data_IF_357679347297
#
_entry.id   IF_357679347297
#
_cell.length_a   1.000
_cell.length_b   1.000
_cell.length_c   1.000
_cell.angle_alpha   90.00
_cell.angle_beta   90.00
_cell.angle_gamma   90.00
#
_symmetry.space_group_name_H-M   'P 1'
#
loop_
_entity.id
_entity.type
_entity.pdbx_description
1 polymer ?
#
# COMPACT_ATOMS: atom_id res chain seq x y z
N UNK A 1 0.15 8.62 -26.25
CA UNK A 1 0.82 7.21 -26.06
C UNK A 1 1.68 6.86 -26.91
N UNK A 2 3.24 6.66 -26.36
CA UNK A 2 4.59 6.71 -27.33
C UNK A 2 5.23 5.31 -26.66
N UNK A 3 5.14 4.33 -27.63
CA UNK A 3 5.87 2.98 -27.33
C UNK A 3 7.38 2.78 -27.72
N UNK A 4 8.13 2.86 -26.93
CA UNK A 4 9.57 2.55 -27.81
C UNK A 4 9.37 0.62 -27.73
N UNK A 5 10.58 -0.23 -28.72
CA UNK A 5 10.22 -1.38 -28.25
C UNK A 5 11.83 -1.83 -29.21
N UNK A 6 12.41 -2.40 -28.42
CA UNK A 6 13.71 -2.98 -28.84
C UNK A 6 13.84 -4.15 -28.48
N UNK A 7 14.55 -5.07 -28.97
CA UNK A 7 15.16 -6.38 -28.72
C UNK A 7 16.30 -6.50 -27.63
N UNK A 8 16.37 -7.44 -26.72
CA UNK A 8 17.33 -7.19 -25.54
C UNK A 8 17.99 -8.43 -25.48
N UNK A 9 19.31 -8.69 -25.23
CA UNK A 9 19.81 -10.03 -24.64
C UNK A 9 19.27 -10.25 -23.74
N UNK A 10 18.43 -11.67 -23.98
CA UNK A 10 17.84 -12.66 -22.98
C UNK A 10 18.47 -12.73 -21.76
N UNK A 11 18.31 -12.08 -20.35
CA UNK A 11 18.64 -12.38 -19.17
C UNK A 11 18.21 -14.07 -18.45
N UNK A 12 19.59 -14.81 -17.75
CA UNK A 12 18.68 -15.66 -17.22
C UNK A 12 19.28 -15.06 -15.54
N UNK A 13 17.86 -14.72 -14.97
CA UNK A 13 18.01 -14.59 -13.73
C UNK A 13 17.36 -15.74 -12.99
N UNK A 14 18.03 -15.53 -12.04
CA UNK A 14 18.05 -16.72 -11.26
C UNK A 14 17.37 -16.87 -9.70
N UNK A 15 17.01 -15.33 -9.43
CA UNK A 15 16.04 -15.17 -8.76
C UNK A 15 15.61 -13.92 -8.11
N UNK A 16 14.78 -13.25 -7.97
CA UNK A 16 13.61 -12.34 -7.36
C UNK A 16 14.75 -11.41 -7.30
N UNK A 17 15.88 -11.38 -6.94
CA UNK A 17 16.76 -9.96 -6.14
C UNK A 17 17.44 -9.41 -7.63
N UNK A 18 18.11 -10.02 -8.21
CA UNK A 18 18.49 -9.77 -9.30
C UNK A 18 17.51 -9.45 -10.65
N UNK A 19 16.44 -9.66 -10.41
CA UNK A 19 15.52 -9.05 -11.47
C UNK A 19 15.25 -7.84 -10.98
N UNK A 20 15.24 -7.54 -9.72
CA UNK A 20 14.91 -5.98 -9.44
C UNK A 20 16.43 -5.33 -9.14
N UNK A 21 17.49 -6.30 -9.08
CA UNK A 21 18.56 -5.11 -9.45
C UNK A 21 18.68 -4.60 -10.63
N UNK A 22 18.49 -5.31 -11.78
CA UNK A 22 18.44 -5.23 -13.19
C UNK A 22 17.31 -4.16 -13.51
N UNK A 23 16.17 -3.87 -12.92
CA UNK A 23 14.94 -3.40 -13.79
C UNK A 23 15.45 -1.64 -12.68
N UNK A 24 16.23 -1.66 -11.20
CA UNK A 24 16.55 -0.46 -10.89
C UNK A 24 17.56 0.34 -11.34
N UNK A 25 18.63 -0.65 -12.14
CA UNK A 25 20.10 0.22 -12.79
C UNK A 25 18.33 0.82 -14.22
N UNK A 26 17.48 0.12 -14.53
CA UNK A 26 16.92 0.56 -15.79
C UNK A 26 16.27 2.39 -15.53
N UNK A 27 15.87 2.13 -14.32
CA UNK A 27 15.04 2.95 -13.55
C UNK A 27 15.17 3.18 -11.95
N UNK A 28 16.54 4.19 -11.66
CA UNK A 28 16.61 3.58 -10.20
C UNK A 28 15.84 4.51 -9.39
N UNK A 29 14.81 5.69 -10.10
CA UNK A 29 13.98 6.59 -9.60
C UNK A 29 12.56 6.40 -9.46
N UNK A 30 12.17 4.69 -9.33
CA UNK A 30 11.08 3.76 -9.90
C UNK A 30 10.06 4.27 -8.37
N UNK A 31 8.52 4.62 -9.00
CA UNK A 31 7.55 4.53 -8.08
C UNK A 31 7.38 2.85 -7.57
N UNK A 32 6.99 1.62 -8.76
CA UNK A 32 6.59 0.70 -8.84
C UNK A 32 7.68 -0.64 -9.40
N UNK A 33 7.12 -1.38 -9.52
CA UNK A 33 8.18 -2.82 -9.56
C UNK A 33 6.93 -3.36 -10.08
N UNK A 34 6.82 -4.22 -10.56
CA UNK A 34 6.26 -6.08 -10.88
C UNK A 34 6.83 -7.08 -11.59
N UNK A 35 6.39 -7.86 -11.32
CA UNK A 35 7.34 -9.03 -11.73
C UNK A 35 6.05 -10.55 -11.84
N UNK A 36 5.97 -10.52 -13.10
CA UNK A 36 5.25 -11.98 -13.53
C UNK A 36 5.81 -12.92 -14.34
N UNK A 37 6.36 -13.88 -13.40
CA UNK A 37 6.71 -15.17 -13.90
C UNK A 37 5.93 -16.57 -13.87
N UNK A 38 6.60 -17.46 -15.03
CA UNK A 38 5.80 -18.48 -15.44
C UNK A 38 4.51 -18.13 -15.90
N UNK A 39 4.36 -16.81 -16.42
CA UNK A 39 3.10 -16.51 -17.51
C UNK A 39 2.63 -17.91 -18.42
N UNK A 40 1.81 -18.26 -18.17
CA UNK A 40 0.76 -19.35 -18.67
C UNK A 40 -0.37 -19.15 -19.89
N UNK A 41 -0.46 -18.52 -20.67
CA UNK A 41 -1.53 -18.15 -21.56
C UNK A 41 -1.18 -18.49 -22.83
N UNK A 42 -2.45 -17.88 -23.82
CA UNK A 42 -2.09 -17.93 -25.31
C UNK A 42 -1.05 -16.71 -25.38
N UNK A 43 -0.51 -15.72 -24.86
CA UNK A 43 0.44 -14.56 -25.52
C UNK A 43 1.89 -14.85 -25.65
N UNK A 44 2.13 -16.48 -25.32
CA UNK A 44 3.59 -16.63 -25.67
C UNK A 44 4.44 -16.16 -24.68
N UNK A 45 4.36 -15.24 -24.05
CA UNK A 45 5.04 -14.52 -22.52
C UNK A 45 5.03 -15.57 -21.98
N UNK A 46 6.44 -15.86 -21.42
CA UNK A 46 6.92 -16.60 -20.07
C UNK A 46 6.86 -15.98 -18.74
N UNK A 47 7.55 -14.17 -19.63
CA UNK A 47 7.60 -13.36 -17.72
C UNK A 47 7.64 -12.16 -18.41
N UNK A 48 6.95 -11.21 -17.59
CA UNK A 48 6.63 -9.82 -17.74
C UNK A 48 7.48 -9.36 -16.38
N UNK A 49 8.14 -8.26 -16.57
CA UNK A 49 9.39 -7.50 -15.57
C UNK A 49 8.69 -6.30 -16.06
N UNK A 50 7.98 -5.38 -15.08
CA UNK A 50 7.70 -3.84 -15.46
C UNK A 50 8.04 -2.92 -14.47
N UNK A 51 9.09 -1.53 -14.63
CA UNK A 51 9.56 -0.74 -13.35
C UNK A 51 8.54 0.54 -14.40
N UNK A 52 7.75 1.05 -13.03
CA UNK A 52 7.20 2.40 -13.92
C UNK A 52 7.82 3.78 -12.35
N UNK A 53 8.66 4.17 -13.45
CA UNK A 53 8.76 5.77 -12.73
C UNK A 53 7.74 7.01 -12.72
N UNK A 54 8.46 8.08 -12.84
CA UNK A 54 7.27 9.38 -12.63
C UNK A 54 6.64 9.51 -13.94
N UNK A 55 7.64 9.17 -14.97
CA UNK A 55 7.23 9.75 -16.68
C UNK A 55 7.52 8.80 -17.76
N UNK A 56 8.03 7.85 -17.23
CA UNK A 56 7.99 6.42 -17.79
C UNK A 56 7.97 5.01 -17.52
N UNK A 57 7.32 4.36 -18.02
CA UNK A 57 7.08 2.41 -17.18
C UNK A 57 7.99 1.82 -18.54
N UNK A 58 9.31 0.80 -18.36
CA UNK A 58 9.36 -0.09 -18.37
C UNK A 58 9.13 -1.48 -18.25
N UNK A 59 9.06 -1.74 -19.64
CA UNK A 59 8.49 -3.08 -19.63
C UNK A 59 9.41 -4.50 -20.42
N UNK A 60 9.86 -5.34 -19.59
CA UNK A 60 10.27 -6.40 -20.19
C UNK A 60 9.91 -7.51 -20.45
N UNK A 61 9.44 -7.96 -21.71
CA UNK A 61 8.83 -8.84 -22.18
C UNK A 61 9.46 -9.75 -22.66
N UNK A 62 9.79 -11.23 -22.16
CA UNK A 62 10.09 -12.43 -22.19
C UNK A 62 9.17 -13.36 -22.86
N UNK A 63 10.14 -14.05 -23.80
CA UNK A 63 9.17 -14.93 -24.77
C UNK A 63 10.08 -16.18 -24.49
N UNK A 64 9.84 -17.79 -25.05
CA UNK A 64 10.66 -18.64 -25.45
C UNK A 64 12.38 -18.55 -25.86
N UNK A 65 12.25 -17.85 -26.91
CA UNK A 65 13.52 -17.20 -27.38
C UNK A 65 13.96 -16.31 -27.36
N UNK A 66 13.17 -15.21 -27.04
CA UNK A 66 13.62 -13.43 -27.09
C UNK A 66 13.24 -13.41 -26.00
N UNK A 67 13.87 -12.12 -25.65
CA UNK A 67 12.64 -10.85 -24.75
C UNK A 67 13.41 -9.34 -25.34
N UNK A 68 12.59 -8.23 -25.08
CA UNK A 68 11.85 -7.37 -25.76
C UNK A 68 12.51 -6.42 -24.49
N UNK A 69 12.59 -5.09 -24.75
CA UNK A 69 12.43 -3.89 -23.89
C UNK A 69 11.18 -2.95 -24.63
N UNK A 70 10.22 -2.45 -23.86
CA UNK A 70 9.17 -1.71 -24.07
C UNK A 70 9.12 -0.16 -23.31
N UNK A 71 9.38 0.97 -23.65
CA UNK A 71 9.74 1.74 -22.81
C UNK A 71 7.97 2.65 -23.34
N UNK A 72 7.55 3.16 -22.57
CA UNK A 72 6.01 3.72 -22.68
C UNK A 72 5.58 4.46 -21.44
N UNK A 73 5.13 5.86 -22.33
CA UNK A 73 4.54 7.27 -21.70
C UNK A 73 2.86 6.75 -20.82
N UNK A 74 2.86 5.35 -21.31
CA UNK A 74 1.11 5.07 -20.55
C UNK A 74 1.67 3.78 -19.76
N UNK A 75 1.24 3.93 -18.78
CA UNK A 75 1.70 3.13 -17.44
C UNK A 75 0.81 1.74 -17.70
N UNK A 76 0.01 1.63 -17.77
CA UNK A 76 -0.71 0.38 -17.67
C UNK A 76 -0.65 -0.51 -19.18
N UNK A 77 0.67 -0.34 -19.60
CA UNK A 77 0.79 -1.01 -20.75
C UNK A 77 0.39 -2.93 -20.87
N UNK A 78 0.82 -3.29 -19.43
CA UNK A 78 0.56 -4.78 -19.37
C UNK A 78 -0.74 -5.34 -19.39
N UNK A 79 -2.26 -4.56 -19.35
CA UNK A 79 -3.32 -4.91 -19.63
C UNK A 79 -3.20 -5.47 -21.16
N UNK A 80 -2.89 -5.02 -22.11
CA UNK A 80 -2.41 -5.11 -23.17
C UNK A 80 -1.49 -6.12 -23.68
N UNK A 81 -0.57 -6.90 -22.77
CA UNK A 81 0.02 -7.60 -23.48
C UNK A 81 0.05 -8.91 -22.92
N UNK A 82 -0.98 -8.81 -21.96
CA UNK A 82 -1.36 -10.27 -21.86
C UNK A 82 -2.85 -10.40 -22.34
N UNK A 83 -3.20 -12.22 -22.71
CA UNK A 83 -4.43 -11.86 -23.04
C UNK A 83 -6.02 -12.64 -22.12
N UNK A 84 -5.07 -12.66 -20.73
CA UNK A 84 -6.05 -13.06 -19.67
C UNK A 84 -4.87 -12.11 -18.80
N UNK A 85 -6.06 -12.13 -17.42
CA UNK A 85 -5.39 -11.14 -16.57
C UNK A 85 -4.57 -12.26 -16.03
N UNK A 86 -3.55 -11.80 -15.49
CA UNK A 86 -2.08 -12.65 -14.81
C UNK A 86 -2.37 -12.14 -13.23
N UNK A 87 -1.94 -13.01 -12.31
CA UNK A 87 -1.71 -12.69 -10.84
C UNK A 87 -0.18 -11.76 -10.89
N UNK A 88 0.21 -11.46 -10.06
CA UNK A 88 1.76 -10.39 -9.80
C UNK A 88 2.22 -11.46 -9.02
N UNK A 89 3.20 -12.23 -9.18
CA UNK A 89 4.28 -13.09 -8.12
C UNK A 89 4.70 -11.61 -7.00
N UNK A 90 4.83 -10.62 -7.48
CA UNK A 90 6.18 -10.13 -6.80
C UNK A 90 6.07 -8.39 -6.92
N UNK A 91 5.23 -7.35 -5.88
CA UNK A 91 4.78 -5.95 -5.94
C UNK A 91 5.91 -5.22 -5.38
N UNK A 92 6.81 -4.05 -5.71
CA UNK A 92 7.20 -2.94 -4.79
C UNK A 92 6.31 -1.85 -4.78
N UNK A 93 6.06 -1.17 -4.23
CA UNK A 93 5.59 0.44 -4.64
C UNK A 93 6.66 0.85 -3.74
N UNK A 94 6.59 2.14 -3.83
CA UNK A 94 6.88 3.47 -3.21
C UNK A 94 6.14 4.69 -3.32
N UNK A 95 5.59 4.48 -1.68
CA UNK A 95 4.22 5.69 -1.40
C UNK A 95 5.03 6.86 -1.13
N UNK A 96 4.83 7.91 -1.03
CA UNK A 96 4.66 9.39 -0.64
C UNK A 96 4.05 9.98 0.16
N UNK A 97 3.56 9.91 1.30
CA UNK A 97 2.25 10.45 1.99
C UNK A 97 2.66 11.57 2.50
N UNK A 98 1.76 12.95 1.60
CA UNK A 98 2.21 14.64 2.03
C UNK A 98 1.71 14.70 3.18
N UNK A 99 2.42 15.07 3.90
CA UNK A 99 2.20 15.21 5.50
C UNK A 99 2.59 17.46 5.73
N UNK A 100 1.78 17.36 6.43
CA UNK A 100 1.99 19.32 6.98
C UNK A 100 3.12 19.62 6.80
N UNK A 101 2.94 20.84 6.21
CA UNK A 101 4.13 21.96 6.11
C UNK A 101 4.94 21.29 4.67
N UNK A 102 4.88 20.59 4.05
CA UNK A 102 5.41 19.86 2.83
C UNK A 102 6.56 19.09 3.30
N UNK A 103 6.19 18.34 4.69
CA UNK A 103 6.91 17.35 4.91
C UNK A 103 6.60 16.03 4.50
N UNK A 104 7.02 14.74 3.93
CA UNK A 104 6.82 13.70 3.65
C UNK A 104 7.13 12.40 4.30
N UNK A 105 6.35 11.25 4.41
CA UNK A 105 6.63 10.18 4.70
C UNK A 105 6.37 9.40 3.26
N UNK A 106 7.85 8.08 3.47
CA UNK A 106 8.44 7.64 2.58
C UNK A 106 7.92 6.00 2.49
N UNK A 107 7.18 5.24 2.31
CA UNK A 107 6.76 3.73 2.70
C UNK A 107 7.00 3.20 1.26
N UNK A 108 8.09 2.30 1.47
CA UNK A 108 8.34 1.18 0.72
C UNK A 108 7.79 -0.21 0.79
N UNK A 109 6.16 -0.39 0.16
CA UNK A 109 5.92 -1.58 0.46
C UNK A 109 5.88 -2.47 -0.72
N UNK A 110 6.46 -3.70 -0.17
CA UNK A 110 7.12 -4.98 -0.79
C UNK A 110 5.81 -6.15 -0.37
N UNK A 111 4.92 -7.01 -1.50
CA UNK A 111 4.16 -7.79 -1.55
C UNK A 111 4.61 -8.66 -2.10
N UNK A 112 4.54 -10.22 -1.46
CA UNK A 112 5.09 -11.39 -2.17
C UNK A 112 3.87 -12.18 -2.42
N UNK A 113 3.36 -12.76 -2.98
CA UNK A 113 2.81 -13.98 -3.37
C UNK A 113 3.15 -15.34 -3.46
N UNK A 114 2.45 -16.13 -2.92
CA UNK A 114 2.77 -17.66 -3.12
C UNK A 114 1.47 -18.25 -4.49
N UNK A 115 1.35 -17.75 -5.54
CA UNK A 115 0.94 -18.35 -6.39
C UNK A 115 -0.21 -16.99 -6.41
N UNK A 116 -1.26 -17.37 -6.16
CA UNK A 116 -2.70 -16.89 -5.85
C UNK A 116 -2.67 -16.32 -4.60
N UNK A 117 -2.23 -16.28 -3.57
CA UNK A 117 -2.48 -16.23 -2.06
C UNK A 117 -1.64 -15.25 -2.11
N UNK A 118 -1.72 -14.25 -1.04
CA UNK A 118 -0.76 -13.30 -0.30
C UNK A 118 -0.12 -14.40 0.67
N UNK A 119 1.44 -14.12 0.45
CA UNK A 119 2.14 -14.79 1.14
C UNK A 119 2.86 -13.77 2.47
N UNK A 120 3.47 -12.79 2.18
CA UNK A 120 3.83 -11.39 2.87
C UNK A 120 3.63 -10.35 2.18
N UNK A 121 3.49 -9.44 3.52
CA UNK A 121 3.79 -7.64 2.80
C UNK A 121 4.90 -7.37 3.92
N UNK A 122 6.79 -6.60 3.27
CA UNK A 122 6.86 -5.76 4.05
C UNK A 122 6.60 -4.28 4.00
N UNK A 123 6.85 -3.84 5.01
CA UNK A 123 6.70 -2.17 4.92
C UNK A 123 8.22 -1.58 5.15
N UNK A 124 8.55 -0.62 4.74
CA UNK A 124 9.85 0.36 5.35
C UNK A 124 9.06 1.56 5.40
N UNK A 125 9.39 2.37 6.57
CA UNK A 125 8.33 3.46 7.13
C UNK A 125 9.21 4.19 7.09
N UNK A 126 9.55 5.37 6.61
CA UNK A 126 11.03 6.45 6.91
C UNK A 126 10.36 7.78 7.04
N UNK A 127 9.98 8.09 8.15
CA UNK A 127 9.19 9.21 8.42
C UNK A 127 10.73 10.89 8.16
N UNK A 128 10.35 11.93 7.03
CA UNK A 128 11.23 12.51 6.85
C UNK A 128 11.66 13.59 7.58
N UNK A 129 10.87 13.67 8.39
CA UNK A 129 11.06 14.91 9.40
C UNK A 129 12.39 14.63 10.29
N UNK A 130 12.68 13.21 10.26
CA UNK A 130 13.34 12.96 11.51
C UNK A 130 14.31 12.03 10.99
N UNK A 131 14.10 11.19 9.92
CA UNK A 131 14.76 10.05 9.13
C UNK A 131 14.48 8.92 9.80
N UNK A 132 13.64 9.01 10.79
CA UNK A 132 13.29 7.67 11.57
C UNK A 132 12.54 6.42 10.72
N UNK A 133 13.54 5.22 10.96
CA UNK A 133 13.15 4.24 10.29
C UNK A 133 11.71 3.33 10.76
N UNK A 134 11.51 2.32 10.38
CA UNK A 134 10.50 1.54 11.03
C UNK A 134 10.24 0.51 10.20
N UNK A 135 10.32 -0.75 10.51
CA UNK A 135 9.74 -2.40 9.50
C UNK A 135 8.50 -2.56 9.91
N UNK A 136 7.47 -2.57 8.90
CA UNK A 136 6.57 -3.49 9.02
C UNK A 136 6.32 -4.88 8.69
N UNK A 137 5.74 -6.04 8.78
CA UNK A 137 5.56 -6.84 8.81
C UNK A 137 3.80 -7.57 8.66
N UNK A 138 3.71 -7.45 7.80
CA UNK A 138 2.02 -8.26 7.39
C UNK A 138 1.71 -9.50 6.90
N UNK A 139 1.36 -10.89 7.68
CA UNK A 139 1.62 -11.91 7.48
C UNK A 139 0.21 -12.50 7.29
N UNK A 140 -0.29 -13.67 6.70
CA UNK A 140 -1.45 -14.49 6.55
C UNK A 140 -1.26 -15.85 7.23
N UNK A 141 -1.91 -15.85 8.48
CA UNK A 141 -1.59 -17.52 8.93
C UNK A 141 -2.91 -18.86 7.95
N UNK A 142 -2.72 -19.68 8.41
CA UNK A 142 -3.47 -20.67 7.58
C UNK A 142 -4.94 -20.71 7.85
N UNK A 143 -5.12 -19.36 8.58
CA UNK A 143 -6.94 -19.71 9.32
C UNK A 143 -7.30 -18.18 8.51
N UNK A 144 -6.24 -18.01 7.81
CA UNK A 144 -6.48 -16.36 6.84
C UNK A 144 -6.67 -15.09 8.04
N UNK A 145 -5.86 -15.50 8.70
CA UNK A 145 -5.41 -14.13 9.86
C UNK A 145 -4.83 -13.54 9.64
N UNK A 146 -4.50 -12.67 9.51
CA UNK A 146 -3.89 -11.28 9.39
C UNK A 146 -3.01 -10.69 10.43
N UNK A 147 -1.81 -10.81 10.02
CA UNK A 147 -0.73 -10.49 11.83
C UNK A 147 0.36 -9.22 10.88
N UNK A 148 -0.02 -7.88 11.67
CA UNK A 148 0.52 -7.14 11.30
C UNK A 148 1.86 -6.93 12.73
N UNK A 149 2.80 -7.12 12.50
CA UNK A 149 3.73 -6.47 13.53
C UNK A 149 5.00 -5.19 12.96
N UNK A 150 5.22 -3.96 14.07
CA UNK A 150 5.77 -3.13 13.70
C UNK A 150 6.80 -2.99 14.52
N UNK A 151 8.24 -2.54 14.22
CA UNK A 151 9.65 -2.74 14.91
C UNK A 151 10.30 -1.92 14.47
N UNK A 152 11.29 -1.04 15.47
CA UNK A 152 11.80 0.51 15.07
C UNK A 152 13.11 -0.52 14.35
N UNK A 153 14.10 0.69 14.18
CA UNK A 153 15.72 0.32 13.57
C UNK A 153 16.33 -0.53 14.43
N UNK A 154 15.95 -0.72 15.56
CA UNK A 154 16.73 -1.71 16.71
C UNK A 154 15.95 -3.02 16.52
N UNK A 155 15.00 -3.39 16.14
CA UNK A 155 14.32 -4.70 16.00
C UNK A 155 13.27 -5.21 16.96
N UNK A 156 12.75 -3.97 18.14
CA UNK A 156 12.52 -3.63 19.51
C UNK A 156 10.49 -3.41 18.54
N UNK A 157 9.88 -4.29 18.98
CA UNK A 157 8.68 -4.82 18.84
C UNK A 157 7.62 -3.43 18.97
N UNK A 158 7.13 -2.80 18.14
CA UNK A 158 6.23 -1.14 18.84
C UNK A 158 4.42 -2.14 18.78
N UNK A 159 3.96 -2.45 18.32
CA UNK A 159 2.75 -2.86 17.65
C UNK A 159 2.64 -4.39 17.00
N UNK A 160 1.74 -5.08 17.39
CA UNK A 160 1.29 -6.56 17.18
C UNK A 160 -0.24 -6.09 17.41
N UNK A 161 -1.01 -6.54 15.83
CA UNK A 161 -2.06 -6.42 15.66
C UNK A 161 -2.30 -7.53 14.73
N UNK A 162 -3.63 -8.10 14.91
CA UNK A 162 -4.54 -9.25 14.29
C UNK A 162 -5.98 -8.95 13.80
N UNK A 163 -6.11 -9.19 12.52
CA UNK A 163 -7.59 -9.00 12.16
C UNK A 163 -7.67 -10.16 10.98
N UNK A 164 -8.95 -10.45 10.67
CA UNK A 164 -9.84 -10.68 9.53
C UNK A 164 -10.09 -9.58 8.42
N UNK A 165 -10.06 -10.18 6.91
CA UNK A 165 -10.20 -8.81 6.26
C UNK A 165 -10.29 -9.51 4.82
N UNK A 166 -10.04 -8.20 4.26
CA UNK A 166 -10.07 -7.63 2.71
C UNK A 166 -8.29 -7.84 2.67
N UNK A 167 -7.06 -7.87 2.08
CA UNK A 167 -5.90 -7.44 2.21
C UNK A 167 -5.62 -5.84 2.16
N UNK A 168 -6.51 -5.27 1.25
CA UNK A 168 -6.54 -3.68 0.98
C UNK A 168 -7.24 -3.07 2.04
N UNK A 169 -7.95 -3.72 3.11
CA UNK A 169 -8.68 -2.81 4.24
C UNK A 169 -7.91 -2.97 5.27
N UNK A 170 -7.19 -3.84 5.15
CA UNK A 170 -6.37 -4.39 6.24
C UNK A 170 -5.30 -3.36 7.59
N UNK A 171 -4.36 -2.33 6.46
CA UNK A 171 -3.64 -1.61 7.16
C UNK A 171 -3.36 -0.13 6.06
N UNK A 172 -3.47 0.86 6.28
CA UNK A 172 -3.13 2.02 5.81
C UNK A 172 -2.58 3.02 6.30
N UNK A 173 -1.35 3.56 5.48
CA UNK A 173 -0.84 4.77 6.03
C UNK A 173 -0.84 6.16 5.62
N UNK A 174 -0.92 7.02 6.41
CA UNK A 174 -1.80 8.27 6.39
C UNK A 174 -1.54 9.62 7.26
N UNK A 175 -1.56 10.63 7.05
CA UNK A 175 -0.95 11.89 8.14
C UNK A 175 -2.50 12.29 8.74
N UNK A 176 -2.83 11.62 9.87
CA UNK A 176 -4.47 11.81 9.70
C UNK A 176 -4.70 13.17 10.79
N UNK A 177 -3.48 13.50 11.49
CA UNK A 177 -4.01 14.73 12.42
C UNK A 177 -3.02 16.01 11.59
N UNK A 178 -2.57 15.61 10.32
CA UNK A 178 -1.52 16.70 9.83
C UNK A 178 -0.40 17.02 10.69
N UNK A 179 0.23 16.22 11.64
CA UNK A 179 1.60 16.72 12.24
C UNK A 179 2.49 16.73 11.39
N UNK A 180 2.69 15.85 10.25
CA UNK A 180 3.85 15.90 9.38
C UNK A 180 4.54 14.33 9.87
N UNK A 181 3.68 13.64 10.06
CA UNK A 181 4.38 12.33 10.14
C UNK A 181 3.08 11.26 9.89
N UNK A 182 3.72 10.30 9.13
CA UNK A 182 2.43 9.17 8.72
C UNK A 182 2.22 8.36 9.93
N UNK A 183 0.94 8.49 10.38
CA UNK A 183 0.33 7.70 11.29
C UNK A 183 -0.25 6.25 10.50
N UNK A 184 -1.13 5.04 11.36
CA UNK A 184 -1.52 3.80 10.05
C UNK A 184 -2.83 3.80 10.93
N UNK A 185 -3.54 3.52 9.86
CA UNK A 185 -4.79 2.66 10.09
C UNK A 185 -4.90 1.41 9.91
N UNK A 186 -5.77 0.77 11.14
CA UNK A 186 -5.14 -0.98 10.83
C UNK A 186 -6.60 -1.23 11.08
N UNK A 187 -7.49 -1.69 10.33
CA UNK A 187 -8.84 -2.95 10.48
C UNK A 187 -8.89 -3.70 11.78
N UNK A 188 -9.69 -3.41 12.87
CA UNK A 188 -9.85 -3.99 13.83
C UNK A 188 -10.86 -5.09 13.83
N UNK A 189 -12.32 -4.85 13.18
CA UNK A 189 -13.14 -5.73 12.90
C UNK A 189 -13.73 -5.61 11.42
N UNK A 190 -13.65 -6.83 10.73
CA UNK A 190 -14.35 -6.41 9.30
C UNK A 190 -15.67 -6.43 9.65
N UNK A 191 -16.72 -5.69 8.95
CA UNK A 191 -18.11 -6.26 8.50
C UNK A 191 -18.22 -5.44 7.15
N UNK A 192 -19.83 -6.41 7.05
CA UNK A 192 -20.65 -6.07 6.34
C UNK A 192 -20.72 -4.92 5.64
N UNK A 193 -21.38 -3.83 5.81
CA UNK A 193 -21.42 -1.96 5.93
C UNK A 193 -20.71 -1.49 6.27
N UNK A 194 -19.66 -1.54 7.24
CA UNK A 194 -18.58 -0.70 7.90
C UNK A 194 -17.54 -1.77 8.29
N UNK A 195 -16.48 -1.41 7.99
CA UNK A 195 -14.96 -1.52 8.68
C UNK A 195 -15.23 -1.04 9.78
N UNK A 196 -14.55 -1.64 10.63
CA UNK A 196 -14.18 -1.42 12.03
C UNK A 196 -12.73 -0.72 12.30
N UNK A 197 -12.14 0.48 12.42
CA UNK A 197 -11.26 0.91 12.26
C UNK A 197 -9.99 1.54 13.98
N UNK A 198 -8.85 0.80 13.72
CA UNK A 198 -7.92 1.98 14.62
C UNK A 198 -7.26 2.35 14.00
N UNK A 199 -6.68 4.14 14.72
CA UNK A 199 -5.74 4.30 14.71
C UNK A 199 -4.36 5.11 15.37
N UNK A 200 -3.51 4.40 14.97
CA UNK A 200 -2.36 5.09 15.88
C UNK A 200 -1.83 6.29 15.33
N UNK A 201 -1.60 7.46 16.03
CA UNK A 201 -0.71 8.20 16.09
C UNK A 201 0.83 8.31 16.06
N UNK A 202 2.08 8.67 15.51
CA UNK A 202 3.29 8.67 15.96
C UNK A 202 2.77 10.22 16.60
N UNK A 203 3.86 9.60 18.10
CA UNK A 203 4.38 10.45 19.03
C UNK A 203 6.08 10.52 18.86
N UNK A 204 6.04 11.79 17.87
CA UNK A 204 7.97 12.39 17.85
C UNK A 204 8.53 12.16 19.60
N UNK A 205 7.78 12.56 20.09
CA UNK A 205 8.74 12.49 21.98
C UNK A 205 9.08 11.24 22.19
N UNK A 206 8.10 10.41 21.82
CA UNK A 206 8.09 9.13 22.64
C UNK A 206 8.96 7.87 21.48
N UNK A 207 8.88 8.91 20.17
CA UNK A 207 9.19 7.96 18.98
C UNK A 207 8.91 6.31 18.73
N UNK A 208 7.35 6.80 19.34
CA UNK A 208 6.36 5.53 19.32
C UNK A 208 5.04 5.95 18.60
N UNK A 209 4.29 5.00 18.39
CA UNK A 209 3.13 4.49 17.83
C UNK A 209 1.61 4.70 19.09
N UNK A 210 0.69 6.02 18.90
CA UNK A 210 -0.10 5.99 20.38
C UNK A 210 -1.55 5.37 19.88
N UNK A 211 -2.22 4.53 20.41
CA UNK A 211 -3.90 3.91 19.37
C UNK A 211 -4.52 5.96 19.85
N UNK A 212 -5.32 5.94 18.84
CA UNK A 212 -5.89 7.32 19.47
C UNK A 212 -7.61 6.48 19.99
N UNK A 213 -7.95 7.68 20.93
CA UNK A 213 -9.16 7.52 21.54
C UNK A 213 -10.18 8.02 21.20
N UNK A 214 -11.09 7.24 20.81
CA UNK A 214 -12.57 7.71 20.03
C UNK A 214 -13.54 7.05 20.19
N UNK A 215 -14.94 7.39 20.92
CA UNK A 215 -15.88 7.08 21.98
C UNK A 215 -16.74 5.92 20.17
N UNK A 216 -16.58 6.80 19.38
CA UNK A 216 -16.99 6.35 18.31
C UNK A 216 -16.45 5.33 17.48
N UNK A 217 -17.33 4.56 16.90
CA UNK A 217 -16.89 3.22 15.69
C UNK A 217 -15.96 4.25 14.67
N UNK A 218 -14.86 4.10 14.21
CA UNK A 218 -14.20 4.48 13.58
C UNK A 218 -14.59 3.80 11.79
N UNK A 219 -14.83 4.05 10.64
CA UNK A 219 -15.20 3.30 9.63
C UNK A 219 -14.60 3.98 8.55
N UNK A 220 -15.02 3.96 6.84
CA UNK A 220 -13.90 4.63 6.33
C UNK A 220 -14.24 6.21 6.61
N UNK A 221 -13.27 7.14 6.52
CA UNK A 221 -13.01 8.46 6.97
C UNK A 221 -12.22 9.53 5.85
N UNK A 222 -12.66 10.48 5.78
CA UNK A 222 -11.96 11.40 4.90
C UNK A 222 -10.94 12.28 6.05
N UNK A 223 -10.02 12.57 5.86
CA UNK A 223 -9.05 13.67 6.50
C UNK A 223 -8.93 15.26 6.09
N UNK A 224 -9.33 15.71 6.49
CA UNK A 224 -8.75 17.54 6.77
C UNK A 224 -8.59 17.86 7.51
N UNK A 225 -8.32 19.34 7.40
CA UNK A 225 -7.55 20.39 8.16
C UNK A 225 -8.62 20.72 9.66
N UNK A 226 -7.90 19.83 10.28
CA UNK A 226 -8.58 19.85 12.52
C UNK A 226 -9.29 18.72 12.23
N UNK A 227 -10.12 18.13 11.24
CA UNK A 227 -11.22 16.97 11.45
C UNK A 227 -11.21 16.00 10.20
N UNK A 228 -12.43 14.95 10.96
CA UNK A 228 -12.12 13.79 10.18
C UNK A 228 -13.57 13.75 9.91
N UNK A 229 -13.86 13.21 8.67
CA UNK A 229 -15.13 13.05 8.18
C UNK A 229 -15.83 11.49 7.97
N UNK A 230 -16.31 10.60 9.00
CA UNK A 230 -16.38 9.19 9.21
C UNK A 230 -17.77 9.06 9.52
N UNK A 231 -17.79 7.81 7.95
CA UNK A 231 -18.82 7.59 7.35
C UNK A 231 -19.31 6.39 8.04
N UNK A 232 -20.73 6.28 8.41
CA UNK A 232 -20.92 4.71 8.68
C UNK A 232 -22.69 4.71 7.92
N UNK A 233 -22.18 3.57 7.85
CA UNK A 233 -23.75 3.36 6.64
C UNK A 233 -24.81 2.04 7.76
N UNK A 234 -25.75 2.44 7.53
CA UNK A 234 -26.99 2.15 8.20
C UNK A 234 -27.21 0.81 7.37
N UNK A 235 -27.48 1.35 5.67
CA UNK A 235 -27.58 -0.08 4.31
C UNK A 235 -26.76 0.55 3.07
N UNK A 236 -26.84 -0.06 1.76
CA UNK A 236 -26.80 0.77 0.93
C UNK A 236 -26.94 1.84 0.48
N UNK A 237 -28.28 3.10 0.92
CA UNK A 237 -28.61 3.70 0.64
C UNK A 237 -28.32 5.09 1.43
N UNK A 238 -27.99 4.75 2.65
CA UNK A 238 -28.14 5.30 3.93
C UNK A 238 -27.16 5.13 5.03
N UNK A 239 -27.08 6.31 5.78
CA UNK A 239 -26.10 6.11 6.54
C UNK A 239 -25.85 7.75 7.68
N UNK A 240 -24.79 7.58 8.44
CA UNK A 240 -24.69 8.88 8.87
C UNK A 240 -22.73 9.13 8.54
N UNK A 241 -22.68 10.59 8.17
CA UNK A 241 -21.46 11.19 8.39
C UNK A 241 -21.21 12.17 9.69
N UNK A 242 -20.39 11.78 10.30
CA UNK A 242 -19.88 11.78 11.44
C UNK A 242 -18.27 13.00 11.61
N UNK A 243 -18.77 14.22 12.12
CA UNK A 243 -17.55 15.15 12.06
C UNK A 243 -16.77 14.87 13.40
N UNK A 244 -15.69 14.28 13.03
CA UNK A 244 -14.85 14.07 14.78
C UNK A 244 -13.60 15.50 14.69
N UNK A 245 -13.38 15.64 15.50
CA UNK A 245 -12.43 16.74 16.24
C UNK A 245 -11.09 16.50 17.10
N UNK A 246 -10.25 16.91 16.68
CA UNK A 246 -9.10 16.27 17.93
C UNK A 246 -9.58 17.21 18.87
N UNK A 247 -9.50 16.77 20.08
CA UNK A 247 -9.62 16.96 21.62
C UNK A 247 -7.76 17.31 21.96
N UNK A 248 -7.44 16.23 21.60
CA UNK A 248 -5.76 16.68 22.09
C UNK A 248 -5.01 16.11 21.31
N UNK A 249 -4.04 15.68 20.44
CA UNK A 249 -2.76 14.78 19.58
C UNK A 249 -3.95 13.33 19.75
N UNK A 250 -4.11 12.74 20.87
CA UNK A 250 -4.59 11.50 20.74
C UNK A 250 -5.66 10.97 20.80
N UNK A 251 -6.41 11.93 21.05
CA UNK A 251 -8.41 11.99 21.15
C UNK A 251 -8.87 12.50 20.39
N UNK A 252 -10.32 11.57 19.76
CA UNK A 252 -10.92 12.37 18.63
C UNK A 252 -12.52 12.02 19.42
N UNK A 253 -13.22 13.31 19.29
CA UNK A 253 -14.06 13.85 19.38
C UNK A 253 -15.78 13.67 18.80
N UNK A 254 -16.98 13.28 18.76
CA UNK A 254 -17.90 13.93 17.71
C UNK A 254 -18.18 15.22 18.37
N UNK A 255 -17.90 16.01 16.98
CA UNK A 255 -19.15 17.16 17.05
C UNK A 255 -20.06 16.99 16.91
N UNK A 256 -20.49 16.41 15.22
CA UNK A 256 -21.53 16.86 14.44
C UNK A 256 -21.71 15.21 14.09
N UNK A 257 -23.20 14.91 14.10
CA UNK A 257 -23.77 14.01 12.80
C UNK A 257 -24.73 14.81 12.06
N UNK A 258 -24.76 14.06 10.90
CA UNK A 258 -25.64 14.41 9.60
C UNK A 258 -26.11 13.31 9.16
N UNK A 259 -27.56 12.72 9.06
CA UNK A 259 -28.15 11.77 8.55
C UNK A 259 -27.71 12.24 7.03
N UNK A 260 -28.03 10.99 5.86
CA UNK A 260 -28.01 10.80 4.39
C UNK A 260 -28.67 9.92 4.26
N UNK A 261 -29.31 9.82 2.56
CA UNK A 261 -30.07 9.08 2.17
C UNK A 261 -29.60 9.62 0.28
N UNK A 262 -29.31 8.52 -0.48
CA UNK A 262 -29.42 8.38 -1.50
C UNK A 262 -30.51 7.99 -2.11
N UNK A 263 -30.89 9.48 -3.05
CA UNK A 263 -32.16 9.05 -3.55
C UNK A 263 -31.96 8.65 -4.74
#
# INVERSE_FOLDING_TARGET
>A
MTVSIREIKKQNFYDKESIIKYLTKISPNFEKIMIYNNVNDDSAITSLYIITGEKLSNYIVCYEDACYLLESDYRNLDSYLFKNDHEVNYEVKILEIECANSYKAHIKETITYNKDELENVEYEIIQDKEETKYIGELSIDKKYQYQFILKNDKGEKLLTLSTYGEFYDVIKFLDVNMDGYADIRFLEEPGTLNNEYILYVYDDSAKNFIKVKCDEMLSEFDVHDDYLLNYQKDNADSGVIQKLTWENKYTLVKVLEEQYNVD
#
